data_IF_575085401632
#
_entry.id   IF_575085401632
#
_cell.length_a   1.000
_cell.length_b   1.000
_cell.length_c   1.000
_cell.angle_alpha   90.00
_cell.angle_beta   90.00
_cell.angle_gamma   90.00
#
_symmetry.space_group_name_H-M   'P 1'
#
loop_
_entity.id
_entity.type
_entity.pdbx_description
1 polymer ?
#
# COMPACT_ATOMS: atom_id res chain seq x y z
N UNK A 1 2.86 -8.81 -13.14
CA UNK A 1 1.60 -9.54 -12.35
C UNK A 1 2.00 -10.18 -11.37
N UNK A 2 1.58 -9.46 -10.10
CA UNK A 2 1.65 -10.26 -8.52
C UNK A 2 1.84 -11.53 -8.42
N UNK A 3 1.19 -12.11 -9.06
CA UNK A 3 0.93 -13.82 -8.89
C UNK A 3 2.51 -14.52 -9.53
N UNK A 4 3.03 -13.80 -10.50
CA UNK A 4 4.41 -14.01 -11.24
C UNK A 4 5.58 -14.00 -10.37
N UNK A 5 5.36 -12.84 -9.48
CA UNK A 5 5.87 -12.09 -8.63
C UNK A 5 6.58 -12.89 -7.14
N UNK A 6 5.04 -13.67 -6.86
CA UNK A 6 5.43 -14.43 -5.81
C UNK A 6 5.74 -15.69 -6.13
N UNK A 7 5.47 -16.61 -7.25
CA UNK A 7 6.02 -17.53 -7.69
C UNK A 7 7.78 -17.31 -7.70
N UNK A 8 8.07 -16.37 -8.37
CA UNK A 8 9.63 -16.02 -8.73
C UNK A 8 10.58 -15.96 -7.11
N UNK A 9 9.50 -15.45 -6.01
CA UNK A 9 9.94 -14.73 -4.60
C UNK A 9 10.18 -16.60 -3.95
N UNK A 10 9.23 -16.87 -4.09
CA UNK A 10 8.42 -18.06 -3.43
C UNK A 10 9.72 -19.55 -3.45
N UNK A 11 10.59 -19.72 -4.87
CA UNK A 11 11.51 -20.13 -6.00
C UNK A 11 12.67 -19.89 -5.00
N UNK A 12 13.11 -19.01 -4.84
CA UNK A 12 14.27 -18.05 -4.32
C UNK A 12 14.38 -17.76 -3.29
N UNK A 13 13.48 -18.64 -2.38
CA UNK A 13 13.27 -18.73 -0.65
C UNK A 13 12.97 -16.84 -0.30
N UNK A 14 12.89 -15.53 -0.88
CA UNK A 14 12.84 -14.31 -0.48
C UNK A 14 11.54 -14.39 0.01
N UNK A 15 11.14 -14.73 1.18
CA UNK A 15 9.90 -14.47 1.76
C UNK A 15 9.26 -13.39 1.88
N UNK A 16 9.87 -12.21 2.51
CA UNK A 16 9.44 -10.44 2.52
C UNK A 16 8.85 -10.57 1.16
N UNK A 17 9.43 -10.65 0.20
CA UNK A 17 8.76 -10.36 -1.08
C UNK A 17 7.52 -11.19 -1.32
N UNK A 18 7.80 -12.43 -1.46
CA UNK A 18 6.63 -13.25 -1.30
C UNK A 18 5.36 -13.02 -0.68
N UNK A 19 5.61 -12.93 0.89
CA UNK A 19 4.31 -12.40 1.65
C UNK A 19 3.90 -10.89 1.13
N UNK A 20 4.89 -10.18 0.67
CA UNK A 20 4.08 -8.69 0.00
C UNK A 20 3.17 -9.16 -1.21
N UNK A 21 3.40 -9.51 -2.31
CA UNK A 21 2.94 -10.06 -3.13
C UNK A 21 1.67 -10.89 -3.34
N UNK A 22 1.63 -11.76 -2.19
CA UNK A 22 0.24 -12.23 -1.82
C UNK A 22 -0.20 -11.57 -0.92
N UNK A 23 -0.14 -10.28 -0.29
CA UNK A 23 -0.76 -9.21 0.25
C UNK A 23 -1.64 -8.56 -0.73
N UNK A 24 -0.81 -8.24 -2.08
CA UNK A 24 -1.36 -7.32 -3.13
C UNK A 24 -2.52 -8.35 -3.75
N UNK A 25 -2.18 -9.35 -4.17
CA UNK A 25 -3.12 -10.27 -4.79
C UNK A 25 -5.05 -10.82 -3.70
N UNK A 26 -4.15 -10.75 -2.34
CA UNK A 26 -5.34 -10.56 -1.81
C UNK A 26 -6.52 -9.29 -1.81
N UNK A 27 -5.74 -8.40 -1.84
CA UNK A 27 -6.58 -6.91 -1.99
C UNK A 27 -6.94 -6.55 -3.27
N UNK A 28 -6.62 -7.23 -4.06
CA UNK A 28 -7.33 -7.41 -5.64
C UNK A 28 -8.33 -8.27 -5.18
N UNK A 29 -8.31 -9.16 -4.97
CA UNK A 29 -9.77 -10.27 -4.36
C UNK A 29 -10.37 -9.36 -4.03
N UNK A 30 -10.36 -8.68 -3.40
CA UNK A 30 -11.43 -7.87 -2.22
C UNK A 30 -12.02 -6.80 -2.76
N UNK A 31 -11.55 -6.43 -3.94
CA UNK A 31 -11.76 -5.41 -5.24
C UNK A 31 -11.57 -3.48 -4.56
N UNK A 32 -10.08 -3.76 -3.68
CA UNK A 32 -10.11 -2.56 -2.67
C UNK A 32 -9.16 -2.47 -3.67
N UNK A 33 -9.58 -0.61 -4.41
CA UNK A 33 -9.03 -0.08 -5.16
C UNK A 33 -7.36 0.95 -4.60
N UNK A 34 -6.38 0.47 -4.78
CA UNK A 34 -5.00 0.83 -4.42
C UNK A 34 -4.55 2.14 -4.08
N UNK A 35 -5.49 2.66 -2.83
CA UNK A 35 -5.24 4.50 -2.25
C UNK A 35 -4.31 4.65 -1.69
N UNK A 36 -3.53 3.55 -0.62
CA UNK A 36 -2.95 3.28 0.56
C UNK A 36 -1.69 3.40 0.73
N UNK A 37 -1.18 2.55 -0.91
CA UNK A 37 0.41 2.98 -0.63
C UNK A 37 0.71 4.13 -0.97
N UNK A 38 0.08 5.30 -1.38
CA UNK A 38 0.65 6.67 -2.04
C UNK A 38 1.10 7.55 -1.07
N UNK A 39 0.36 6.94 0.56
CA UNK A 39 0.27 8.37 1.71
C UNK A 39 1.70 8.05 2.36
N UNK A 40 2.72 8.46 2.31
CA UNK A 40 3.90 8.68 2.47
C UNK A 40 4.85 9.46 1.93
N UNK A 41 4.08 10.98 1.45
CA UNK A 41 5.04 11.76 1.04
C UNK A 41 4.20 13.12 1.27
N UNK A 42 3.50 13.54 2.54
CA UNK A 42 3.30 14.95 3.17
C UNK A 42 4.16 14.85 4.77
N UNK A 43 5.14 16.09 4.06
CA UNK A 43 5.91 16.53 5.58
C UNK A 43 4.79 17.45 6.25
N UNK A 44 5.17 17.99 7.32
CA UNK A 44 3.59 18.89 8.12
C UNK A 44 3.35 19.88 7.17
N UNK A 45 2.33 19.97 7.10
CA UNK A 45 1.80 21.76 7.48
C UNK A 45 -0.08 21.07 7.25
N UNK A 46 -0.42 20.77 8.18
CA UNK A 46 -2.18 20.42 9.04
C UNK A 46 -2.35 22.48 9.17
N UNK A 47 -3.74 22.21 8.83
CA UNK A 47 -4.41 23.63 9.64
C UNK A 47 -4.05 25.02 8.88
N UNK A 48 -4.90 25.62 8.13
CA UNK A 48 -5.48 26.51 8.30
C UNK A 48 -6.69 26.25 8.26
N UNK A 49 -7.24 26.76 10.12
CA UNK A 49 -8.17 27.07 10.23
C UNK A 49 -9.08 28.47 11.03
N UNK A 50 -9.96 28.60 10.21
CA UNK A 50 -10.72 29.42 10.53
C UNK A 50 -11.66 29.37 11.36
N UNK A 51 -10.74 30.50 12.68
CA UNK A 51 -11.73 31.20 13.93
C UNK A 51 -12.41 31.89 13.89
N UNK A 52 -13.72 31.81 13.29
CA UNK A 52 -14.96 32.99 13.61
C UNK A 52 -14.87 33.31 14.64
N UNK A 53 -15.52 34.36 14.86
CA UNK A 53 -15.69 35.01 16.17
C UNK A 53 -15.42 35.47 17.41
N UNK A 54 -15.31 37.25 17.18
CA UNK A 54 -15.31 37.83 18.60
C UNK A 54 -15.44 39.11 17.89
#
# INVERSE_FOLDING_TARGET
MFFQQWLEATELARWNEAAMALYKLQAIEQGEDFKDLAFHETGPAAANSDSKAA
#
